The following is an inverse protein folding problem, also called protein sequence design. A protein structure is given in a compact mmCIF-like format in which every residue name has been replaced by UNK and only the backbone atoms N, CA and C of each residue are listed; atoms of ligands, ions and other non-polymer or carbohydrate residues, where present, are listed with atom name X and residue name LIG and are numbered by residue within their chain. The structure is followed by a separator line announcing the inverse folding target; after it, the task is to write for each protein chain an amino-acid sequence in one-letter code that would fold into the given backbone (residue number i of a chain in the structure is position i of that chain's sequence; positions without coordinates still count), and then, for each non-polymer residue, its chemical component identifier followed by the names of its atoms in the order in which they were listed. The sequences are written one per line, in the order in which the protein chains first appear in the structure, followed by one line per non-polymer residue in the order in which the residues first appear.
data_IF_281982316424
#
_entry.id   IF_281982316424
#
_cell.length_a   1.000
_cell.length_b   1.000
_cell.length_c   1.000
_cell.angle_alpha   90.00
_cell.angle_beta   90.00
_cell.angle_gamma   90.00
#
_symmetry.space_group_name_H-M   'P 1'
#
loop_
_entity.id
_entity.type
_entity.pdbx_description
1 polymer ?
#
# COMPACT_ATOMS: atom_id res chain seq x y z
N UNK A 1 7.41 5.60 -10.50
CA UNK A 1 6.96 6.50 -9.25
C UNK A 1 7.93 7.44 -9.11
N UNK A 2 7.96 8.86 -9.00
CA UNK A 2 8.52 10.34 -8.77
C UNK A 2 8.98 9.87 -7.08
N UNK A 3 10.22 9.94 -7.10
CA UNK A 3 10.38 10.65 -5.76
C UNK A 3 9.82 11.89 -4.68
N UNK A 4 9.42 13.07 -5.45
CA UNK A 4 8.62 13.52 -5.15
C UNK A 4 7.00 13.07 -4.32
N UNK A 5 6.83 12.26 -4.71
CA UNK A 5 5.57 11.43 -4.05
C UNK A 5 5.54 11.46 -1.99
N UNK A 6 4.72 12.20 -1.79
CA UNK A 6 4.45 11.98 -0.22
C UNK A 6 4.21 10.77 0.20
N UNK A 7 4.60 10.41 0.95
CA UNK A 7 4.60 9.18 2.09
C UNK A 7 3.40 8.76 2.16
N UNK A 8 2.05 9.31 2.60
CA UNK A 8 0.77 9.25 2.45
C UNK A 8 -0.03 8.95 1.09
N UNK A 9 0.60 9.72 0.26
CA UNK A 9 0.06 8.99 -1.44
C UNK A 9 0.71 7.96 -1.65
N UNK A 10 2.21 7.93 -0.90
CA UNK A 10 2.58 6.08 -1.55
C UNK A 10 1.65 5.36 -0.73
N UNK A 11 1.86 5.09 0.35
CA UNK A 11 0.71 3.93 1.30
C UNK A 11 -1.25 4.50 0.24
N UNK A 12 -1.18 5.33 -0.15
CA UNK A 12 -2.88 5.13 -0.91
C UNK A 12 -2.91 4.07 -2.14
N UNK A 13 -1.33 4.72 -2.80
CA UNK A 13 -1.24 3.53 -4.29
C UNK A 13 -0.50 2.37 -4.00
N UNK A 14 0.35 2.04 -2.52
CA UNK A 14 0.02 0.39 -2.27
C UNK A 14 -1.47 -0.14 -1.97
N UNK A 15 -1.87 0.54 -1.02
CA UNK A 15 -3.39 -0.24 -0.92
C UNK A 15 -4.46 -0.24 -2.34
N UNK A 16 -4.32 0.36 -3.19
CA UNK A 16 -4.85 0.21 -4.35
C UNK A 16 -4.32 -0.66 -5.27
N UNK A 17 -2.63 -0.42 -5.34
CA UNK A 17 -2.03 -1.63 -6.15
C UNK A 17 -2.46 -3.29 -5.43
N UNK A 18 -2.60 -3.47 -4.23
CA UNK A 18 -2.74 -4.44 -3.22
C UNK A 18 -4.78 -4.96 -3.35
N UNK A 19 -5.77 -4.01 -3.37
CA UNK A 19 -6.80 -4.03 -3.72
C UNK A 19 -7.22 -3.74 -2.09
N UNK A 20 -6.52 -3.18 -1.21
CA UNK A 20 -7.05 -2.77 0.17
C UNK A 20 -7.76 -1.59 0.32
N UNK A 21 -8.37 -1.61 1.82
CA UNK A 21 -9.43 -0.43 1.80
C UNK A 21 -9.01 0.44 2.44
N UNK A 22 -8.21 0.80 3.23
CA UNK A 22 -7.15 1.65 4.09
C UNK A 22 -7.94 1.79 4.96
N UNK A 23 -8.51 0.71 5.66
CA UNK A 23 -8.89 0.60 7.07
C UNK A 23 -8.02 0.77 8.23
N UNK A 24 -6.72 0.76 7.89
CA UNK A 24 -6.14 0.48 8.89
C UNK A 24 -5.11 1.05 9.05
N UNK A 25 -3.96 1.47 10.47
CA UNK A 25 -2.91 2.39 10.53
C UNK A 25 -1.50 1.50 9.93
N UNK A 26 -1.16 2.22 9.30
CA UNK A 26 0.45 2.23 8.39
C UNK A 26 1.90 3.03 9.35
N UNK A 27 2.74 2.39 8.39
CA UNK A 27 4.05 3.42 8.62
C UNK A 27 5.08 2.84 7.73
N UNK A 28 5.85 3.17 7.44
CA UNK A 28 6.89 3.04 6.52
C UNK A 28 8.56 3.47 7.35
N UNK A 29 9.61 2.25 7.40
CA UNK A 29 10.61 2.29 7.89
C UNK A 29 11.82 1.73 7.59
N UNK A 30 12.79 2.27 7.90
CA UNK A 30 14.12 2.22 7.42
C UNK A 30 14.92 2.46 8.56
N UNK A 31 15.80 1.17 9.04
CA UNK A 31 16.46 1.03 10.22
C UNK A 31 15.75 1.41 11.57
N UNK A 32 16.24 2.45 12.40
CA UNK A 32 15.67 3.35 13.75
C UNK A 32 14.50 4.27 12.94
N UNK A 33 14.20 4.51 11.94
CA UNK A 33 13.55 6.08 11.33
C UNK A 33 12.40 5.27 10.87
N UNK A 34 11.50 5.83 11.21
CA UNK A 34 9.96 5.72 11.23
C UNK A 34 8.99 6.87 10.59
N UNK A 35 7.84 6.78 9.78
CA UNK A 35 6.98 7.52 8.86
C UNK A 35 5.81 6.94 8.87
N UNK A 36 4.98 7.74 9.73
CA UNK A 36 3.61 6.82 9.85
C UNK A 36 1.99 8.29 10.12
N UNK A 37 1.43 8.23 10.87
CA UNK A 37 0.29 9.00 11.34
C UNK A 37 0.70 9.31 12.69
N UNK A 38 1.53 10.52 13.30
CA UNK A 38 2.04 10.65 14.32
C UNK A 38 0.09 10.79 15.42
N UNK A 39 0.07 9.57 16.45
CA UNK A 39 -1.12 10.26 17.63
C UNK A 39 -0.80 11.60 17.86
N UNK A 40 -2.14 12.28 17.99
CA UNK A 40 -2.08 13.62 17.99
C UNK A 40 -1.63 14.31 19.96
N UNK A 41 -2.77 12.77 20.61
CA UNK A 41 -2.20 13.19 21.92
C UNK A 41 -1.11 12.40 22.55
N UNK A 42 -0.05 12.46 21.72
CA UNK A 42 1.13 11.67 22.39
C UNK A 42 1.05 10.09 23.41
N UNK A 43 -0.04 9.75 23.18
CA UNK A 43 0.37 8.57 24.36
C UNK A 43 1.04 7.05 23.88
N UNK A 44 1.14 7.03 22.91
CA UNK A 44 1.66 5.95 22.46
C UNK A 44 3.25 6.07 22.49
N UNK A 45 4.36 6.03 23.60
CA UNK A 45 5.69 5.84 23.09
C UNK A 45 6.08 6.55 21.73
N UNK A 46 7.33 6.24 21.42
CA UNK A 46 8.05 6.94 20.01
C UNK A 46 7.18 7.49 18.79
N UNK A 47 6.78 8.49 18.68
CA UNK A 47 6.22 9.12 17.72
C UNK A 47 6.35 8.36 16.21
N UNK A 48 6.36 8.29 14.75
CA UNK A 48 6.49 8.40 13.96
C UNK A 48 6.82 9.80 13.63
N UNK A 49 7.62 10.16 12.31
CA UNK A 49 7.66 11.01 11.55
C UNK A 49 6.65 11.50 10.91
N UNK A 50 5.57 12.67 10.26
CA UNK A 50 4.16 12.84 9.93
C UNK A 50 4.62 12.06 7.91
N UNK A 51 4.35 11.15 7.90
CA UNK A 51 4.04 10.86 6.53
C UNK A 51 3.32 11.50 5.30
N UNK A 52 2.52 12.39 5.76
CA UNK A 52 2.08 13.43 5.27
C UNK A 52 3.03 14.74 4.52
N UNK A 53 4.01 14.87 5.74
CA UNK A 53 4.57 15.74 5.49
C UNK A 53 6.48 15.37 5.04
N UNK A 54 6.54 14.24 4.87
CA UNK A 54 7.93 13.26 4.43
C UNK A 54 7.81 12.85 2.53
N UNK A 55 8.05 12.59 2.09
CA UNK A 55 8.65 12.27 0.51
C UNK A 55 9.46 11.46 0.51
N UNK A 56 9.01 10.35 -0.60
CA UNK A 56 10.09 9.17 -1.15
C UNK A 56 11.64 9.57 -0.84
N UNK A 57 11.83 11.01 -1.85
CA UNK A 57 12.68 11.56 -1.80
C UNK A 57 13.44 11.66 -0.37
N UNK A 58 13.13 11.88 0.54
CA UNK A 58 13.48 12.46 1.77
C UNK A 58 13.55 11.24 2.75
N UNK A 59 13.64 10.19 2.25
CA UNK A 59 14.13 8.78 3.18
C UNK A 59 15.07 8.43 2.33
N UNK A 60 15.45 8.44 0.71
CA UNK A 60 16.61 8.34 -0.06
C UNK A 60 17.77 8.88 0.21
N UNK A 61 17.50 10.29 0.33
CA UNK A 61 18.58 11.54 0.97
C UNK A 61 18.78 11.25 2.05
N UNK A 62 18.13 11.43 3.47
CA UNK A 62 18.47 11.05 4.64
C UNK A 62 19.39 10.00 5.42
N UNK A 63 18.74 8.76 4.78
CA UNK A 63 18.75 7.35 5.35
C UNK A 63 20.11 6.61 4.38
N UNK A 64 20.09 7.25 3.25
CA UNK A 64 20.86 6.39 1.66
C UNK A 64 20.00 5.22 1.56
N UNK A 65 18.95 4.32 2.15
CA UNK A 65 17.90 3.18 2.38
C UNK A 65 17.74 3.25 0.41
N UNK A 66 17.94 1.83 0.23
CA UNK A 66 17.35 1.47 -1.13
C UNK A 66 16.15 0.40 -0.52
N UNK A 67 16.15 0.36 0.30
CA UNK A 67 14.98 -0.74 0.91
C UNK A 67 14.18 0.08 2.00
N UNK A 68 13.07 -0.07 1.82
CA UNK A 68 11.86 0.45 2.85
C UNK A 68 11.27 -0.21 3.23
N UNK A 69 11.05 -0.39 4.24
CA UNK A 69 9.61 -1.47 4.84
C UNK A 69 7.98 -0.61 4.91
N UNK A 70 7.17 -1.02 4.71
CA UNK A 70 6.00 -0.57 4.80
C UNK A 70 4.85 -1.83 5.43
N UNK A 71 4.81 -1.29 6.96
CA UNK A 71 3.82 -1.95 7.90
C UNK A 71 2.89 -1.75 7.70
N UNK A 72 1.34 -2.95 7.52
CA UNK A 72 0.22 -2.33 7.46
C UNK A 72 -0.12 -3.00 8.29
N UNK A 73 -1.85 -2.51 8.79
CA UNK A 73 -2.35 -3.25 10.36
C UNK A 73 -1.69 -3.53 11.15
N UNK A 74 -0.71 -2.89 12.04
CA UNK A 74 -0.61 -3.21 13.19
C UNK A 74 -0.87 -4.68 13.98
N UNK A 75 -2.36 -4.87 13.94
CA UNK A 75 -3.17 -5.91 14.42
C UNK A 75 -2.48 -7.40 13.52
N UNK A 76 -2.62 -7.33 12.04
CA UNK A 76 -2.09 -8.45 10.85
C UNK A 76 -1.16 -8.30 10.88
N UNK A 77 0.23 -7.60 11.14
CA UNK A 77 1.33 -7.04 10.83
C UNK A 77 2.06 -7.46 9.13
N UNK A 78 1.30 -6.76 8.20
CA UNK A 78 1.23 -6.91 6.98
C UNK A 78 3.01 -5.91 6.74
N UNK A 79 3.74 -6.86 7.23
CA UNK A 79 5.24 -5.85 6.48
C UNK A 79 5.85 -6.67 4.72
N UNK A 80 6.07 -5.22 4.14
CA UNK A 80 6.00 -5.55 2.53
C UNK A 80 7.76 -4.78 2.56
N UNK A 81 8.36 -5.46 1.58
CA UNK A 81 9.67 -4.75 1.17
C UNK A 81 9.50 -4.59 -0.08
N UNK A 82 9.87 -2.62 -0.12
CA UNK A 82 9.81 -1.79 -1.34
C UNK A 82 11.04 -1.46 -1.42
N UNK A 83 11.84 -1.95 -2.68
CA UNK A 83 13.20 -2.28 -3.30
C UNK A 83 13.32 -0.97 -4.41
N UNK A 84 13.67 0.33 -4.21
CA UNK A 84 14.24 1.02 -5.10
C UNK A 84 15.50 0.58 -6.22
N UNK A 85 14.49 0.26 -7.30
CA UNK A 85 15.77 -0.32 -8.45
C UNK A 85 16.35 1.08 -9.37
N UNK A 86 15.39 1.61 -9.65
CA UNK A 86 15.97 2.90 -10.71
C UNK A 86 14.81 4.26 -10.43
N UNK A 87 15.54 5.27 -10.77
CA UNK A 87 14.89 6.36 -10.60
C UNK A 87 15.44 7.27 -11.74
N UNK A 88 14.40 7.95 -12.85
CA UNK A 88 14.71 8.81 -14.00
C UNK A 88 13.92 10.09 -13.82
N UNK A 89 15.06 11.04 -13.60
CA UNK A 89 15.11 12.84 -13.95
C UNK A 89 14.03 13.50 -14.67
N UNK A 90 13.74 12.53 -15.37
CA UNK A 90 12.78 13.05 -16.43
C UNK A 90 11.56 12.02 -16.72
N UNK A 91 10.46 12.13 -15.77
CA UNK A 91 8.98 10.75 -16.44
C UNK A 91 8.31 12.06 -17.25
N UNK A 92 8.02 11.68 -17.89
CA UNK A 92 6.80 12.17 -18.99
C UNK A 92 5.25 12.40 -17.57
N UNK A 93 4.87 11.39 -17.08
CA UNK A 93 3.56 11.14 -15.96
C UNK A 93 3.65 12.27 -14.94
N UNK A 94 3.80 13.01 -15.21
CA UNK A 94 4.02 14.40 -14.17
C UNK A 94 4.12 14.48 -12.69
N UNK A 95 4.84 13.52 -12.70
CA UNK A 95 5.09 12.73 -11.22
C UNK A 95 4.28 11.88 -10.31
N UNK A 96 2.76 10.78 -11.08
CA UNK A 96 2.41 10.23 -10.56
C UNK A 96 2.62 8.73 -10.63
N UNK A 97 2.35 8.01 -9.64
CA UNK A 97 2.20 6.19 -9.59
C UNK A 97 1.49 5.57 -10.72
N UNK A 98 2.53 4.72 -11.61
CA UNK A 98 1.71 3.86 -12.12
C UNK A 98 2.09 2.12 -11.58
N UNK A 99 1.00 1.09 -11.92
CA UNK A 99 1.11 -0.19 -11.54
C UNK A 99 1.39 -0.53 -13.06
N UNK A 100 3.04 -1.47 -13.11
CA UNK A 100 2.92 -1.92 -14.41
C UNK A 100 2.91 -3.41 -14.28
N UNK A 101 3.09 -3.49 -13.13
CA UNK A 101 2.85 -5.31 -13.06
C UNK A 101 2.57 -5.61 -11.83
N UNK A 102 1.60 -6.64 -11.43
CA UNK A 102 1.20 -7.17 -10.08
C UNK A 102 0.99 -9.31 -10.74
N UNK A 103 1.92 -9.59 -9.99
CA UNK A 103 1.50 -11.58 -9.20
C UNK A 103 0.63 -11.34 -8.34
N UNK A 104 -0.38 -13.11 -8.03
CA UNK A 104 -0.81 -12.77 -6.77
C UNK A 104 -2.02 -12.00 -6.49
N UNK A 105 -2.88 -12.50 -5.60
CA UNK A 105 -3.77 -11.82 -5.04
C UNK A 105 -3.42 -11.16 -3.67
N UNK A 106 -3.82 -10.09 -2.96
CA UNK A 106 -2.96 -9.59 -1.83
C UNK A 106 -4.41 -10.38 -0.79
N UNK A 107 -3.86 -11.03 0.62
CA UNK A 107 -4.75 -11.63 1.98
C UNK A 107 -6.32 -10.53 1.54
N UNK A 108 -7.50 -11.26 1.67
CA UNK A 108 -8.31 -10.30 2.19
C UNK A 108 -7.81 -9.13 3.54
N UNK A 109 -8.87 -7.99 4.27
CA UNK A 109 -8.53 -7.59 4.96
C UNK A 109 -8.98 -7.92 6.41
N UNK A 110 -8.50 -8.27 7.57
CA UNK A 110 -8.49 -8.36 8.68
C UNK A 110 -8.73 -10.03 8.41
N UNK A 111 -8.15 -11.02 7.38
CA UNK A 111 -7.65 -12.48 7.99
C UNK A 111 -6.48 -12.72 8.54
N UNK A 112 -5.98 -12.29 9.38
CA UNK A 112 -5.23 -12.49 10.94
C UNK A 112 -3.85 -13.05 10.60
N UNK A 113 -3.46 -12.00 9.44
CA UNK A 113 -2.01 -11.68 9.25
C UNK A 113 -1.54 -12.69 8.57
N UNK A 114 -0.33 -13.16 8.23
CA UNK A 114 0.30 -14.34 7.36
C UNK A 114 0.02 -15.62 7.92
N UNK A 115 -0.23 -16.07 9.10
CA UNK A 115 -0.63 -17.34 10.07
C UNK A 115 -2.20 -17.57 9.57
N UNK A 116 -3.04 -16.23 10.00
CA UNK A 116 -4.78 -16.26 9.59
C UNK A 116 -4.72 -16.81 7.99
N UNK A 117 -4.05 -16.19 7.35
CA UNK A 117 -4.27 -15.86 5.75
C UNK A 117 -3.95 -17.41 5.40
N UNK A 118 -2.85 -18.25 5.88
CA UNK A 118 -2.42 -19.67 5.84
C UNK A 118 -3.66 -20.74 6.06
N UNK A 119 -4.18 -20.51 7.14
CA UNK A 119 -5.23 -21.31 7.41
C UNK A 119 -6.75 -20.94 6.88
N UNK A 120 -6.78 -19.87 6.65
CA UNK A 120 -7.72 -19.43 5.25
C UNK A 120 -7.79 -19.79 4.15
N UNK A 121 -6.62 -20.06 3.79
CA UNK A 121 -6.04 -20.74 2.32
C UNK A 121 -6.39 -22.44 2.21
N UNK A 122 -6.01 -23.27 3.68
CA UNK A 122 -6.44 -24.38 4.06
C UNK A 122 -7.73 -24.60 3.43
N UNK A 123 -9.04 -23.96 4.63
CA UNK A 123 -9.90 -23.68 4.72
C UNK A 123 -10.78 -23.92 3.18
N UNK A 124 -10.48 -22.56 2.55
CA UNK A 124 -11.24 -22.60 1.40
C UNK A 124 -10.68 -23.73 0.15
N UNK A 125 -9.56 -24.46 0.38
CA UNK A 125 -9.09 -24.85 -0.25
C UNK A 125 -9.57 -26.59 -0.15
N UNK A 126 -10.17 -27.05 1.40
CA UNK A 126 -10.08 -28.22 1.34
C UNK A 126 -11.94 -28.85 1.45
N UNK A 127 -12.92 -28.88 0.60
CA UNK A 127 -14.20 -29.68 0.89
C UNK A 127 -14.79 -30.03 2.41
N UNK A 128 -13.85 -30.66 2.94
CA UNK A 128 -13.46 -31.60 4.41
C UNK A 128 -12.97 -30.63 5.36
N UNK A 129 -12.86 -29.27 5.09
CA UNK A 129 -12.01 -28.59 6.31
C UNK A 129 -13.76 -28.53 7.28
N UNK A 130 -13.70 -28.26 8.81
CA UNK A 130 -14.48 -27.82 9.09
C UNK A 130 -14.94 -26.40 8.98
N UNK A 131 -14.26 -25.59 8.82
CA UNK A 131 -14.58 -23.94 8.73
C UNK A 131 -14.72 -23.76 6.69
N UNK A 132 -14.59 -24.61 6.19
CA UNK A 132 -14.64 -24.57 4.51
C UNK A 132 -16.09 -23.46 3.98
N UNK A 133 -17.05 -24.12 4.64
CA UNK A 133 -18.53 -23.12 4.11
C UNK A 133 -18.24 -21.79 4.75
N UNK A 134 -17.99 -21.79 6.36
CA UNK A 134 -17.30 -20.36 7.15
C UNK A 134 -16.76 -19.64 5.94
N UNK A 135 -15.68 -20.09 5.76
CA UNK A 135 -14.84 -19.35 5.04
C UNK A 135 -14.79 -18.55 3.74
N UNK A 136 -14.85 -19.54 2.97
CA UNK A 136 -16.03 -19.61 1.80
C UNK A 136 -16.70 -18.02 1.64
N UNK A 137 -17.55 -17.84 2.43
CA UNK A 137 -18.93 -16.81 3.15
C UNK A 137 -18.47 -15.57 3.53
N UNK A 138 -17.23 -15.74 4.61
CA UNK A 138 -16.66 -14.40 5.11
C UNK A 138 -15.72 -13.82 3.99
N UNK A 139 -14.55 -14.28 2.87
CA UNK A 139 -13.83 -13.91 2.59
C UNK A 139 -14.41 -13.41 1.18
N UNK A 140 -13.77 -12.83 -0.02
CA UNK A 140 -13.92 -12.44 -0.87
C UNK A 140 -14.80 -13.61 -1.86
N UNK A 141 -15.81 -13.56 -2.88
CA UNK A 141 -16.09 -14.23 -3.60
C UNK A 141 -15.18 -14.87 -4.64
N UNK A 142 -15.44 -16.40 -4.87
CA UNK A 142 -14.28 -16.82 -5.70
C UNK A 142 -13.17 -16.70 -5.47
N UNK A 143 -12.15 -16.65 -4.29
CA UNK A 143 -11.23 -16.07 -3.86
C UNK A 143 -10.07 -17.10 -4.57
N UNK A 144 -9.01 -16.70 -5.30
CA UNK A 144 -8.38 -17.57 -5.73
C UNK A 144 -6.69 -16.76 -5.31
N UNK A 145 -5.60 -17.12 -4.67
CA UNK A 145 -4.35 -16.48 -4.28
C UNK A 145 -3.96 -15.92 -5.77
N UNK A 146 -4.35 -17.19 -6.36
CA UNK A 146 -3.30 -17.16 -8.28
C UNK A 146 -3.48 -16.29 -8.90
N UNK A 147 -4.89 -15.51 -9.04
CA UNK A 147 -5.93 -14.88 -9.78
C UNK A 147 -5.48 -13.61 -9.14
N UNK A 148 -4.85 -12.71 -9.97
CA UNK A 148 -5.42 -11.00 -9.91
C UNK A 148 -6.24 -10.53 -11.18
N UNK A 149 -6.87 -9.49 -10.80
CA UNK A 149 -7.29 -8.55 -12.15
C UNK A 149 -6.38 -7.09 -12.21
N UNK A 150 -5.55 -7.57 -12.69
CA UNK A 150 -4.29 -6.28 -13.12
C UNK A 150 -5.35 -5.08 -13.88
N UNK A 151 -6.13 -5.35 -14.26
CA UNK A 151 -6.96 -4.49 -15.35
C UNK A 151 -7.75 -3.50 -14.22
N UNK A 152 -8.27 -3.97 -12.97
CA UNK A 152 -9.23 -3.34 -11.96
C UNK A 152 -8.16 -2.48 -10.97
N UNK A 153 -6.97 -3.14 -10.48
CA UNK A 153 -5.68 -2.38 -9.94
C UNK A 153 -4.92 -1.30 -10.41
N UNK A 154 -5.12 -1.38 -11.64
CA UNK A 154 -4.33 -0.60 -12.73
C UNK A 154 -5.25 0.58 -12.80
N UNK A 155 -6.66 0.40 -13.01
CA UNK A 155 -7.74 1.00 -12.92
C UNK A 155 -7.89 1.98 -11.66
N UNK A 156 -7.38 1.81 -10.32
CA UNK A 156 -7.99 1.81 -8.78
C UNK A 156 -6.79 2.83 -8.56
N UNK A 157 -5.18 2.66 -8.98
CA UNK A 157 -4.01 3.42 -8.90
C UNK A 157 -4.42 4.78 -10.06
N UNK A 158 -4.45 4.33 -11.06
CA UNK A 158 -4.62 5.58 -12.11
C UNK A 158 -5.75 6.08 -11.89
N UNK A 159 -7.03 5.55 -10.89
CA UNK A 159 -8.03 6.78 -10.61
C UNK A 159 -7.29 7.81 -9.70
N UNK A 160 -6.12 7.27 -8.46
CA UNK A 160 -5.60 8.04 -7.78
C UNK A 160 -4.89 8.84 -8.26
N UNK A 161 -4.02 8.56 -9.36
CA UNK A 161 -3.30 9.57 -10.06
C UNK A 161 -4.13 10.83 -10.54
N UNK A 162 -5.21 10.48 -11.28
CA UNK A 162 -6.40 11.31 -12.22
C UNK A 162 -6.68 12.43 -10.85
N UNK A 163 -6.85 11.80 -9.28
CA UNK A 163 -7.05 12.85 -8.64
C UNK A 163 -6.32 14.22 -7.98
N UNK A 164 -5.08 13.15 -8.18
CA UNK A 164 -3.64 13.90 -7.54
C UNK A 164 -2.95 15.04 -8.68
N UNK A 165 -3.41 15.46 -9.82
CA UNK A 165 -3.10 16.12 -10.99
C UNK A 165 -3.52 17.55 -10.90
N UNK A 166 -2.55 18.37 -10.69
CA UNK A 166 -2.67 19.70 -10.92
C UNK A 166 -3.47 20.04 -11.58
N UNK A 167 -4.69 20.82 -11.01
CA UNK A 167 -5.49 21.65 -12.05
C UNK A 167 -4.80 23.06 -12.71
N UNK A 168 -4.80 22.36 -13.93
CA UNK A 168 -4.78 23.87 -15.23
C UNK A 168 -5.38 24.91 -14.55
N UNK A 169 -4.44 25.80 -14.13
CA UNK A 169 -5.02 27.31 -13.84
C UNK A 169 -5.22 27.78 -15.88
N UNK A 170 -6.45 27.30 -15.78
CA UNK A 170 -6.88 28.47 -16.77
C UNK A 170 -6.86 29.83 -16.90
N UNK A 171 -5.78 30.57 -17.25
CA UNK A 171 -5.21 31.87 -17.50
C UNK A 171 -6.70 32.86 -18.11
N UNK A 172 -7.55 33.63 -17.19
CA UNK A 172 -8.27 34.40 -17.87
C UNK A 172 -7.22 35.39 -18.01
N UNK A 173 -7.92 35.25 -19.84
CA UNK A 173 -7.38 36.37 -20.78
C UNK A 173 -8.01 37.61 -19.41
N UNK A 174 -7.19 38.93 -19.97
CA UNK A 174 -7.74 39.65 -19.16
C UNK A 174 -8.47 40.70 -21.13
#
# INVERSE_FOLDING_TARGET
MPLTLRLDRLHLSLQAAFGWTNSHLFEFFTGEVHWGIPDPDNDYGHQPMDARKARLWDIVHETGAKTIHYLYDFGDSWNHVIKLEKWFDNTPTEGLPLLLDAIGRGPPEDVGGAPGYAEYLQAISDPAHPEHEHMRRWGPERFDPNVVDRAELEAAVNALSEKWKPRRRTRRSK
#
